data_IF_677167722177
#
_entry.id   IF_677167722177
#
_cell.length_a   1.000
_cell.length_b   1.000
_cell.length_c   1.000
_cell.angle_alpha   90.00
_cell.angle_beta   90.00
_cell.angle_gamma   90.00
#
_symmetry.space_group_name_H-M   'P 1'
#
loop_
_entity.id
_entity.type
_entity.pdbx_description
1 polymer ?
#
# COMPACT_ATOMS: atom_id res chain seq x y z
N UNK A 1 15.40 2.50 12.26
CA UNK A 1 15.79 3.34 11.83
C UNK A 1 16.31 4.57 11.45
N UNK A 2 17.01 5.39 11.61
CA UNK A 2 16.84 7.01 11.89
C UNK A 2 16.32 8.07 10.47
N UNK A 3 16.47 7.19 9.34
CA UNK A 3 16.05 8.04 8.08
C UNK A 3 14.60 8.35 8.03
N UNK A 4 13.87 7.51 8.43
CA UNK A 4 12.44 7.18 7.66
C UNK A 4 11.78 8.33 8.81
N UNK A 5 10.64 9.25 7.54
CA UNK A 5 9.72 10.15 8.06
C UNK A 5 8.61 9.13 8.25
N UNK A 6 7.29 8.99 9.39
CA UNK A 6 6.27 8.54 8.91
C UNK A 6 5.47 8.87 8.60
N UNK A 7 5.21 9.02 7.31
CA UNK A 7 4.04 9.45 6.13
C UNK A 7 2.57 8.84 6.95
N UNK A 8 2.51 8.22 7.62
CA UNK A 8 0.76 7.59 7.96
C UNK A 8 0.98 5.91 8.15
N UNK A 9 -0.17 5.84 8.18
CA UNK A 9 -0.56 4.39 8.33
C UNK A 9 -1.81 4.05 7.67
N UNK A 10 -1.79 3.45 6.91
CA UNK A 10 -2.78 2.94 6.15
C UNK A 10 -3.29 1.87 6.32
N UNK A 11 -3.95 1.12 6.84
CA UNK A 11 -4.98 0.15 7.40
C UNK A 11 -5.80 -0.49 6.91
N UNK A 12 -5.64 -1.57 6.22
CA UNK A 12 -7.11 -2.22 5.80
C UNK A 12 -7.23 -3.47 6.42
N UNK A 13 -8.62 -3.09 7.18
CA UNK A 13 -9.02 -4.08 8.12
C UNK A 13 -9.78 -5.39 7.12
N UNK A 14 -9.08 -6.30 7.40
CA UNK A 14 -9.72 -7.67 6.61
C UNK A 14 -10.38 -7.99 7.71
N UNK A 15 -12.02 -7.38 8.24
CA UNK A 15 -12.44 -8.30 8.59
C UNK A 15 -13.55 -8.80 8.19
N UNK A 16 -13.25 -10.27 8.44
CA UNK A 16 -14.51 -10.82 8.91
C UNK A 16 -16.34 -10.61 8.75
N UNK A 17 -17.01 -10.43 7.74
CA UNK A 17 -18.46 -10.15 7.99
C UNK A 17 -18.55 -8.45 7.74
N UNK A 18 -19.51 -8.40 6.65
CA UNK A 18 -20.36 -7.13 6.58
C UNK A 18 -19.80 -5.84 6.20
N UNK A 19 -19.43 -5.56 5.25
CA UNK A 19 -19.63 -4.58 4.01
C UNK A 19 -18.42 -3.87 2.82
N UNK A 20 -18.66 -4.08 1.92
CA UNK A 20 -18.22 -4.24 1.04
C UNK A 20 -17.23 -3.05 0.54
N UNK A 21 -17.35 -2.07 1.84
CA UNK A 21 -16.96 -0.75 1.45
C UNK A 21 -14.90 -0.62 1.79
N UNK A 22 -14.49 -0.96 2.12
CA UNK A 22 -12.94 -0.41 2.90
C UNK A 22 -12.21 -0.79 1.71
N UNK A 23 -11.60 0.00 0.97
CA UNK A 23 -10.27 0.35 0.15
C UNK A 23 -10.18 1.84 0.03
N UNK A 24 -10.39 2.81 0.86
CA UNK A 24 -10.48 3.95 0.54
C UNK A 24 -9.02 4.29 0.70
N UNK A 25 -8.64 3.50 2.20
CA UNK A 25 -6.81 3.58 2.48
C UNK A 25 -6.18 3.51 1.54
N UNK A 26 -6.07 2.19 0.69
CA UNK A 26 -5.41 2.23 -0.44
C UNK A 26 -5.36 2.98 -1.50
N UNK A 27 -6.35 3.21 -2.03
CA UNK A 27 -6.51 4.57 -2.76
C UNK A 27 -6.16 5.89 -2.23
N UNK A 28 -6.11 6.27 -0.98
CA UNK A 28 -5.41 7.55 -0.28
C UNK A 28 -4.07 7.34 -0.01
N UNK A 29 -3.47 5.86 -0.49
CA UNK A 29 -2.12 5.42 -0.24
C UNK A 29 -1.47 5.61 -1.69
N UNK A 30 -2.10 5.48 -2.60
CA UNK A 30 -1.89 5.72 -4.12
C UNK A 30 -1.93 7.15 -4.28
N UNK A 31 -2.73 7.81 -3.78
CA UNK A 31 -2.99 9.27 -4.14
C UNK A 31 -1.70 9.90 -3.61
N UNK A 32 -1.25 9.89 -2.05
CA UNK A 32 0.20 10.32 -1.42
C UNK A 32 0.78 9.95 -2.19
N UNK A 33 1.21 8.85 -2.76
CA UNK A 33 2.50 8.58 -3.48
C UNK A 33 1.99 9.28 -5.19
N UNK A 34 1.32 9.32 -5.71
CA UNK A 34 1.24 9.88 -7.15
C UNK A 34 1.63 11.28 -6.40
N UNK A 35 0.72 11.97 -5.34
CA UNK A 35 1.33 13.25 -4.77
C UNK A 35 2.66 13.64 -4.05
N UNK A 36 3.73 13.01 -4.82
CA UNK A 36 5.30 12.20 -4.02
C UNK A 36 5.31 12.64 -2.48
N UNK A 37 4.43 12.02 -1.79
CA UNK A 37 4.34 12.44 -0.07
C UNK A 37 5.23 10.94 0.20
N UNK A 38 4.80 10.22 -0.61
CA UNK A 38 5.27 8.82 -0.17
C UNK A 38 6.24 8.22 -1.35
N UNK A 39 7.54 8.03 -0.71
CA UNK A 39 8.63 7.34 -1.34
C UNK A 39 8.44 5.75 -1.06
N UNK A 40 8.30 5.06 -0.01
CA UNK A 40 8.45 3.78 0.59
C UNK A 40 7.04 3.24 1.03
N UNK A 41 6.79 2.69 1.05
CA UNK A 41 5.40 1.83 1.24
C UNK A 41 5.93 0.45 1.89
N UNK A 42 5.52 0.13 3.27
CA UNK A 42 6.10 -1.12 4.24
C UNK A 42 4.80 -2.02 4.35
N UNK A 43 5.11 -3.21 3.98
CA UNK A 43 3.83 -4.06 4.07
C UNK A 43 3.80 -5.07 4.91
N UNK A 44 2.98 -5.82 5.81
CA UNK A 44 3.70 -7.04 6.55
C UNK A 44 3.68 -8.47 5.48
N UNK A 45 3.09 -8.51 4.71
CA UNK A 45 2.95 -9.15 3.59
C UNK A 45 2.33 -8.29 2.33
N UNK A 46 2.61 -9.36 0.89
CA UNK A 46 2.27 -9.32 -0.23
C UNK A 46 0.70 -9.56 -0.21
N UNK A 47 -0.21 -10.49 0.45
CA UNK A 47 -1.18 -10.78 0.54
C UNK A 47 -2.15 -9.65 1.30
N UNK A 48 -1.61 -8.54 1.74
CA UNK A 48 -1.98 -7.37 2.96
C UNK A 48 -2.26 -6.49 1.60
N UNK A 49 -1.28 -6.24 0.75
CA UNK A 49 -1.12 -5.32 -0.38
C UNK A 49 -2.45 -5.76 -1.39
N UNK A 50 -2.60 -7.33 -1.70
CA UNK A 50 -3.63 -7.50 -2.77
C UNK A 50 -4.00 -8.80 -2.60
N UNK A 51 -5.66 -9.08 -3.14
CA UNK A 51 -5.80 -10.36 -2.85
C UNK A 51 -5.43 -11.21 -3.84
N UNK A 52 -5.19 -10.34 -4.95
CA UNK A 52 -4.99 -11.68 -6.38
C UNK A 52 -3.91 -10.75 -6.98
N UNK A 53 -2.84 -12.27 -7.51
CA UNK A 53 -1.37 -11.77 -7.69
C UNK A 53 -1.52 -10.22 -9.26
N UNK A 54 -2.69 -10.47 -10.02
CA UNK A 54 -2.77 -9.56 -11.24
C UNK A 54 -2.73 -8.68 -10.23
N UNK A 55 -3.94 -7.73 -9.36
CA UNK A 55 -4.23 -6.54 -8.99
C UNK A 55 -2.75 -6.43 -8.48
N UNK A 56 -1.97 -7.05 -7.54
CA UNK A 56 -0.63 -6.85 -6.65
C UNK A 56 0.23 -6.68 -7.96
N UNK A 57 0.42 -7.28 -9.02
CA UNK A 57 1.54 -6.72 -10.36
C UNK A 57 1.15 -5.18 -10.58
N UNK A 58 -0.02 -4.73 -10.66
CA UNK A 58 -0.56 -3.64 -11.52
C UNK A 58 -0.26 -2.55 -10.74
N UNK A 59 -0.67 -2.59 -9.37
CA UNK A 59 -0.14 -1.42 -8.09
C UNK A 59 1.13 -1.83 -8.02
N UNK A 60 2.09 -3.10 -7.87
CA UNK A 60 3.39 -2.75 -7.96
C UNK A 60 4.04 -1.86 -9.15
N UNK A 61 3.75 -2.06 -10.10
CA UNK A 61 3.94 -1.65 -11.37
C UNK A 61 3.72 0.11 -11.50
N UNK A 62 2.40 0.27 -11.23
CA UNK A 62 2.27 1.72 -10.90
C UNK A 62 3.13 2.19 -9.63
N UNK A 63 3.26 1.62 -8.53
CA UNK A 63 4.16 2.54 -7.75
C UNK A 63 5.51 2.27 -8.21
N UNK A 64 6.32 1.66 -8.51
CA UNK A 64 7.56 1.49 -8.92
C UNK A 64 7.64 2.31 -10.24
N UNK A 65 6.49 2.52 -11.15
CA UNK A 65 6.51 4.22 -12.30
C UNK A 65 6.42 4.98 -11.39
N UNK A 66 6.32 5.58 -10.42
CA UNK A 66 6.05 6.57 -9.60
C UNK A 66 7.43 6.94 -8.78
N UNK A 67 8.34 6.09 -8.68
CA UNK A 67 9.99 6.12 -8.53
C UNK A 67 9.67 4.95 -6.54
N UNK A 68 8.60 4.73 -6.33
CA UNK A 68 8.12 4.09 -4.73
C UNK A 68 8.30 2.54 -4.70
N UNK A 69 9.11 2.54 -3.82
CA UNK A 69 9.93 1.38 -2.93
C UNK A 69 8.71 0.81 -2.28
N UNK A 70 8.79 -0.46 -2.76
CA UNK A 70 7.65 -1.44 -1.53
C UNK A 70 8.69 -2.47 -1.22
N UNK A 71 8.24 -2.43 0.44
CA UNK A 71 9.32 -3.30 1.62
C UNK A 71 8.35 -4.22 1.93
N UNK A 72 8.12 -5.61 1.84
CA UNK A 72 7.94 -6.79 2.54
C UNK A 72 8.24 -7.42 3.83
N UNK A 73 7.55 -6.21 5.13
CA UNK A 73 7.88 -7.85 6.34
C UNK A 73 7.57 -9.32 5.91
N UNK A 74 8.55 -10.11 6.78
CA UNK A 74 7.84 -11.77 6.21
C UNK A 74 7.53 -12.20 7.41
#
# INVERSE_FOLDING_TARGET
NPCWEYAGLYFDEGISGTKIDKRESLKQLLKDCESGQIDRIVTKSISRLARNTVDCLEIVRKLTGLGIYLYFEK
#
